data_IF_705511093764
#
_entry.id   IF_705511093764
#
_cell.length_a   1.000
_cell.length_b   1.000
_cell.length_c   1.000
_cell.angle_alpha   90.00
_cell.angle_beta   90.00
_cell.angle_gamma   90.00
#
_symmetry.space_group_name_H-M   'P 1'
#
loop_
_entity.id
_entity.type
_entity.pdbx_description
1 polymer ?
#
# COMPACT_ATOMS: atom_id res chain seq x y z
N UNK A 1 -21.54 5.62 13.84
CA UNK A 1 -21.51 7.40 13.76
C UNK A 1 -20.85 7.95 15.30
N UNK A 2 -19.68 8.19 15.55
CA UNK A 2 -19.01 9.14 16.10
C UNK A 2 -18.77 10.74 15.18
N UNK A 3 -19.04 11.89 15.41
CA UNK A 3 -18.52 12.72 15.17
C UNK A 3 -18.00 13.64 16.07
N UNK A 4 -16.98 13.83 16.70
CA UNK A 4 -15.90 14.54 17.57
C UNK A 4 -16.04 15.76 16.92
N UNK A 5 -16.60 16.45 16.92
CA UNK A 5 -16.25 17.83 16.35
C UNK A 5 -15.79 19.03 17.53
N UNK A 6 -14.34 18.59 18.10
CA UNK A 6 -14.19 19.73 18.61
C UNK A 6 -13.79 21.06 17.91
N UNK A 7 -14.19 22.25 18.80
CA UNK A 7 -14.28 23.75 18.65
C UNK A 7 -13.24 24.14 17.75
N UNK A 8 -12.38 24.68 16.92
CA UNK A 8 -11.56 25.68 16.96
C UNK A 8 -10.74 25.80 15.25
N UNK A 9 -11.09 26.55 14.45
CA UNK A 9 -10.86 26.62 12.94
C UNK A 9 -10.90 26.06 11.80
N UNK A 10 -11.25 26.12 11.08
CA UNK A 10 -11.38 26.05 9.49
C UNK A 10 -11.22 24.07 8.80
N UNK A 11 -12.00 24.18 8.36
CA UNK A 11 -12.15 23.09 7.54
C UNK A 11 -11.61 21.63 7.87
N UNK A 12 -13.76 20.60 8.26
CA UNK A 12 -13.60 19.52 8.38
C UNK A 12 -13.02 18.77 6.55
N UNK A 13 -11.81 19.18 6.53
CA UNK A 13 -11.04 18.17 5.01
C UNK A 13 -12.20 16.24 5.75
N UNK A 14 -12.97 16.50 5.43
CA UNK A 14 -13.33 14.57 5.51
C UNK A 14 -12.55 13.91 4.68
N UNK A 15 -11.53 13.96 5.58
CA UNK A 15 -10.46 12.33 5.40
C UNK A 15 -11.17 10.99 5.75
N UNK A 16 -11.48 9.78 4.56
CA UNK A 16 -12.83 8.92 5.15
C UNK A 16 -11.24 8.05 4.90
N UNK A 17 -11.63 6.94 4.99
CA UNK A 17 -10.92 5.53 4.99
C UNK A 17 -12.29 4.72 4.30
N UNK A 18 -12.61 4.28 3.04
CA UNK A 18 -13.92 3.58 2.49
C UNK A 18 -13.23 2.33 1.95
N UNK A 19 -14.00 0.95 2.40
CA UNK A 19 -13.92 -0.13 1.46
C UNK A 19 -14.40 -0.08 0.02
N UNK A 20 -13.38 -0.80 -0.38
CA UNK A 20 -13.12 -0.74 -2.11
C UNK A 20 -14.57 -2.04 -2.27
N UNK A 21 -15.81 -1.41 -2.72
CA UNK A 21 -17.10 -2.22 -2.92
C UNK A 21 -17.62 -2.18 -4.23
N UNK A 22 -17.36 -0.99 -5.11
CA UNK A 22 -17.76 -0.59 -6.60
C UNK A 22 -16.96 -0.69 -7.69
N UNK A 23 -17.08 -1.21 -9.15
CA UNK A 23 -16.20 -0.86 -10.11
C UNK A 23 -15.56 0.09 -9.74
N UNK A 24 -16.05 1.40 -9.46
CA UNK A 24 -15.65 2.77 -9.67
C UNK A 24 -14.28 2.91 -8.87
N UNK A 25 -14.72 2.26 -7.62
CA UNK A 25 -13.49 2.39 -6.33
C UNK A 25 -12.56 1.15 -6.62
N UNK A 26 -12.68 0.33 -7.50
CA UNK A 26 -11.85 -0.80 -7.31
C UNK A 26 -10.87 -0.35 -9.00
N UNK A 27 -11.42 0.30 -9.77
CA UNK A 27 -10.58 1.25 -11.22
C UNK A 27 -9.48 2.43 -9.93
N UNK A 28 -10.51 3.05 -9.35
CA UNK A 28 -9.33 3.65 -8.53
C UNK A 28 -8.33 3.33 -7.54
N UNK A 29 -8.42 2.20 -7.09
CA UNK A 29 -7.51 1.05 -6.23
C UNK A 29 -6.45 0.74 -7.30
N UNK A 30 -7.08 0.02 -8.89
CA UNK A 30 -6.05 0.36 -10.07
C UNK A 30 -5.12 1.22 -10.02
N UNK A 31 -5.21 2.69 -10.00
CA UNK A 31 -4.61 3.34 -11.07
C UNK A 31 -3.54 4.05 -9.75
N UNK A 32 -4.23 3.88 -8.11
CA UNK A 32 -2.87 3.89 -7.44
C UNK A 32 -2.00 3.05 -7.49
N UNK A 33 -2.80 1.41 -7.97
CA UNK A 33 -1.32 0.65 -7.55
C UNK A 33 -0.50 0.81 -8.89
N UNK A 34 -0.91 1.31 -10.08
CA UNK A 34 -0.29 1.39 -11.00
C UNK A 34 1.04 2.46 -10.69
N UNK A 35 0.16 3.34 -10.25
CA UNK A 35 1.19 4.69 -9.73
C UNK A 35 2.22 4.22 -8.29
N UNK A 36 1.86 3.43 -7.59
CA UNK A 36 2.85 3.08 -6.54
C UNK A 36 3.74 2.00 -7.24
N UNK A 37 3.42 1.24 -7.76
CA UNK A 37 4.83 0.12 -8.50
C UNK A 37 5.31 1.10 -9.33
N UNK A 38 4.78 1.99 -10.40
CA UNK A 38 5.97 2.93 -11.02
C UNK A 38 6.44 3.30 -10.26
N UNK A 39 6.20 4.32 -8.91
CA UNK A 39 7.26 4.99 -8.12
C UNK A 39 7.93 3.81 -7.00
N UNK A 40 7.77 3.01 -7.14
CA UNK A 40 8.30 1.88 -6.28
C UNK A 40 9.64 0.86 -7.14
N UNK A 41 9.60 0.80 -8.49
CA UNK A 41 10.19 0.27 -9.70
C UNK A 41 10.99 1.46 -9.86
N UNK A 42 11.30 2.58 -9.60
CA UNK A 42 11.79 3.62 -10.57
C UNK A 42 13.17 3.63 -9.93
N UNK A 43 14.06 3.78 -10.94
CA UNK A 43 15.20 3.03 -11.24
C UNK A 43 15.90 2.20 -10.99
N UNK A 44 15.01 0.86 -10.39
CA UNK A 44 15.33 -0.47 -10.90
C UNK A 44 15.05 -1.32 -12.09
N UNK A 45 13.97 -0.29 -12.82
CA UNK A 45 13.46 -1.42 -14.09
C UNK A 45 13.60 -0.31 -15.02
N UNK A 46 13.85 -1.06 -16.64
CA UNK A 46 13.78 -0.35 -17.75
C UNK A 46 12.59 0.88 -17.83
N UNK A 47 12.84 2.47 -18.48
CA UNK A 47 11.50 3.04 -18.75
C UNK A 47 10.45 2.02 -19.36
N UNK A 48 10.77 1.15 -20.26
CA UNK A 48 9.83 0.59 -21.15
C UNK A 48 8.76 -0.67 -20.06
N UNK A 49 9.56 -1.17 -18.79
CA UNK A 49 9.24 -1.77 -17.98
C UNK A 49 7.82 -1.03 -17.22
N UNK A 50 8.18 0.07 -16.81
CA UNK A 50 7.52 0.69 -16.07
C UNK A 50 6.06 1.40 -16.77
N UNK A 51 6.21 1.95 -17.83
CA UNK A 51 5.42 2.80 -18.45
C UNK A 51 4.45 1.26 -19.02
N UNK A 52 4.88 -0.20 -18.92
CA UNK A 52 3.76 -1.01 -19.32
C UNK A 52 2.90 -0.96 -17.54
N UNK A 53 3.31 -0.72 -16.54
CA UNK A 53 2.16 -0.75 -15.20
C UNK A 53 1.17 0.24 -15.07
N UNK A 54 0.08 -0.11 -15.57
CA UNK A 54 -1.07 0.52 -16.42
C UNK A 54 -2.21 -0.10 -15.10
N UNK A 55 -3.16 0.24 -15.24
CA UNK A 55 -4.57 0.25 -14.49
C UNK A 55 -5.12 -0.62 -14.74
N UNK A 56 -5.14 -0.64 -16.31
CA UNK A 56 -6.36 -1.77 -16.81
C UNK A 56 -5.15 -3.71 -16.71
N UNK A 57 -3.80 -3.24 -15.99
CA UNK A 57 -3.26 -4.21 -15.71
C UNK A 57 -3.31 -5.07 -14.33
N UNK A 58 -3.80 -4.29 -13.34
CA UNK A 58 -3.79 -4.34 -11.82
C UNK A 58 -5.54 -4.60 -11.64
N UNK A 59 -6.48 -4.13 -12.68
CA UNK A 59 -7.77 -4.58 -12.33
C UNK A 59 -8.19 -6.14 -12.19
N UNK A 60 -7.22 -6.90 -13.08
CA UNK A 60 -7.97 -8.19 -12.85
C UNK A 60 -7.20 -8.71 -11.71
N UNK A 61 -5.79 -8.24 -11.39
CA UNK A 61 -5.18 -8.99 -9.92
C UNK A 61 -5.73 -8.29 -8.98
N UNK A 62 -6.27 -6.98 -8.84
CA UNK A 62 -7.65 -6.67 -7.84
C UNK A 62 -8.48 -7.85 -7.73
N UNK A 63 -9.39 -8.10 -8.90
CA UNK A 63 -10.65 -8.76 -8.62
C UNK A 63 -10.25 -9.94 -8.38
N UNK A 64 -9.11 -10.80 -8.64
CA UNK A 64 -8.91 -12.28 -8.24
C UNK A 64 -8.28 -12.31 -6.97
N UNK A 65 -7.54 -11.16 -6.20
CA UNK A 65 -7.44 -10.69 -5.00
C UNK A 65 -8.42 -11.18 -4.35
N UNK A 66 -9.94 -9.90 -4.60
CA UNK A 66 -10.57 -10.07 -4.33
C UNK A 66 -11.29 -11.65 -3.71
N UNK A 67 -11.25 -12.44 -4.62
CA UNK A 67 -11.70 -13.49 -4.97
C UNK A 67 -11.32 -14.61 -3.79
N UNK A 68 -9.95 -14.34 -3.61
CA UNK A 68 -8.74 -15.05 -3.03
C UNK A 68 -9.10 -14.63 -0.99
N UNK A 69 -9.96 -13.38 -1.00
CA UNK A 69 -10.32 -13.04 0.42
C UNK A 69 -9.28 -11.46 0.76
N UNK A 70 -8.72 -10.88 -0.48
CA UNK A 70 -8.46 -10.00 -0.07
C UNK A 70 -8.84 -8.58 0.01
N UNK A 71 -9.02 -7.93 0.92
CA UNK A 71 -9.75 -6.33 1.31
C UNK A 71 -8.87 -5.62 1.24
N UNK A 72 -9.54 -4.67 0.28
CA UNK A 72 -9.04 -3.37 -0.40
C UNK A 72 -9.79 -2.07 0.53
N UNK A 73 -9.09 -0.68 1.02
CA UNK A 73 -9.47 0.03 1.14
C UNK A 73 -9.38 1.34 1.06
N UNK A 74 -9.47 2.41 0.24
CA UNK A 74 -9.14 3.42 -0.19
C UNK A 74 -9.24 5.01 0.69
N UNK A 75 -8.39 5.54 1.28
CA UNK A 75 -8.36 6.94 1.79
C UNK A 75 -8.67 7.96 0.79
N UNK A 76 -9.67 8.78 1.08
CA UNK A 76 -9.89 9.62 0.53
C UNK A 76 -9.52 11.13 1.35
N UNK A 77 -9.27 11.75 0.66
CA UNK A 77 -9.03 13.48 1.11
C UNK A 77 -9.79 14.78 -0.49
N UNK A 78 -10.95 15.00 0.89
CA UNK A 78 -12.06 15.44 -0.11
C UNK A 78 -12.66 14.88 -1.61
N UNK A 79 -13.13 13.79 -0.94
CA UNK A 79 -13.67 12.63 -1.78
C UNK A 79 -12.31 12.55 -2.85
N UNK A 80 -11.38 13.05 -2.83
CA UNK A 80 -10.66 12.46 -3.71
C UNK A 80 -9.48 11.15 -3.65
N UNK A 81 -9.68 9.84 -4.45
CA UNK A 81 -8.81 8.97 -3.53
C UNK A 81 -7.02 9.12 -3.88
N UNK A 82 -6.50 8.91 -2.35
CA UNK A 82 -5.28 9.43 -2.46
C UNK A 82 -4.10 8.42 -1.80
N UNK A 83 -4.79 7.26 -1.24
CA UNK A 83 -3.56 6.41 -0.75
C UNK A 83 -5.13 5.02 -0.64
N UNK A 84 -4.05 3.87 -0.46
CA UNK A 84 -4.62 2.60 -0.75
C UNK A 84 -3.96 1.40 0.12
N UNK A 85 -4.59 0.46 0.71
CA UNK A 85 -4.11 -0.55 1.65
C UNK A 85 -4.77 -1.95 1.53
N UNK A 86 -4.30 -2.71 1.37
CA UNK A 86 -5.03 -4.16 1.36
C UNK A 86 -4.61 -5.40 2.68
N UNK A 87 -5.74 -5.64 3.55
CA UNK A 87 -5.55 -6.86 4.35
C UNK A 87 -5.83 -8.19 3.85
N UNK A 88 -5.37 -9.15 4.42
CA UNK A 88 -5.97 -10.70 4.41
C UNK A 88 -6.25 -11.31 5.62
N UNK A 89 -6.95 -11.03 6.01
CA UNK A 89 -7.78 -11.52 7.27
C UNK A 89 -7.49 -12.79 7.82
N UNK A 90 -7.21 -14.13 6.98
CA UNK A 90 -6.89 -15.59 7.20
C UNK A 90 -5.35 -15.77 7.11
N UNK A 91 -4.66 -14.71 6.71
CA UNK A 91 -3.16 -14.96 6.66
C UNK A 91 -2.34 -13.57 7.88
N UNK A 92 -3.34 -12.79 7.97
CA UNK A 92 -3.14 -11.80 8.71
C UNK A 92 -1.55 -10.57 7.98
N UNK A 93 -1.90 -10.27 6.72
CA UNK A 93 -1.24 -10.10 5.50
C UNK A 93 -1.55 -8.68 5.22
N UNK A 94 -0.66 -7.66 5.49
CA UNK A 94 -0.96 -6.30 4.92
C UNK A 94 -0.14 -5.93 3.58
N UNK A 95 -1.01 -5.32 2.50
CA UNK A 95 -0.05 -5.36 1.38
C UNK A 95 -0.38 -4.10 0.63
N UNK A 96 0.05 -3.70 -0.28
CA UNK A 96 -0.33 -2.60 -1.24
C UNK A 96 -0.78 -1.41 -0.81
N UNK A 97 0.38 -0.87 0.67
CA UNK A 97 0.40 0.39 1.49
C UNK A 97 0.81 1.78 0.36
N UNK A 98 -0.07 2.55 -0.27
CA UNK A 98 0.46 3.29 -1.31
C UNK A 98 0.37 4.73 -1.16
N UNK A 99 0.48 5.57 -1.25
CA UNK A 99 0.02 7.50 -0.69
C UNK A 99 0.62 8.48 -1.69
N UNK A 100 -0.26 8.68 -2.72
CA UNK A 100 0.03 9.72 -3.96
C UNK A 100 0.86 10.77 -3.23
N UNK A 101 2.10 11.05 -4.33
CA UNK A 101 3.13 12.13 -4.00
C UNK A 101 2.51 13.64 -3.25
N UNK A 102 1.25 13.88 -3.91
CA UNK A 102 0.62 15.37 -3.65
C UNK A 102 -0.02 14.62 -2.07
N UNK A 103 -0.33 14.15 -1.95
CA UNK A 103 -0.47 13.20 -0.25
C UNK A 103 0.28 13.41 0.82
N UNK A 104 1.65 12.69 0.65
CA UNK A 104 2.80 12.09 1.20
C UNK A 104 3.35 13.32 2.23
N UNK A 105 3.40 13.33 3.33
CA UNK A 105 4.09 14.09 3.78
C UNK A 105 2.78 14.55 5.33
N UNK A 106 1.74 14.25 5.25
CA UNK A 106 0.72 14.77 5.69
C UNK A 106 -0.04 13.33 7.16
N UNK A 107 0.91 12.48 7.00
CA UNK A 107 0.33 11.15 8.26
C UNK A 107 -0.05 10.10 7.58
N UNK A 108 -1.10 10.44 5.89
CA UNK A 108 -1.88 9.22 5.72
C UNK A 108 -1.23 8.20 5.83
N UNK A 109 -0.15 7.83 5.59
CA UNK A 109 0.60 6.14 5.61
C UNK A 109 0.50 5.86 6.56
N UNK A 110 1.12 6.39 7.94
CA UNK A 110 0.79 5.87 8.97
C UNK A 110 -0.62 6.10 9.50
N UNK A 111 -1.30 6.63 9.12
CA UNK A 111 -3.37 5.90 9.30
C UNK A 111 -3.61 5.31 8.59
N UNK A 112 -3.42 4.93 7.44
CA UNK A 112 -3.30 3.54 6.86
C UNK A 112 -3.00 1.98 7.32
N UNK A 113 -1.80 2.23 7.93
CA UNK A 113 -0.92 1.38 8.31
C UNK A 113 -1.33 0.95 9.88
N UNK A 114 -1.84 2.00 10.34
CA UNK A 114 -2.83 1.54 11.71
C UNK A 114 -4.08 1.54 11.78
N UNK A 115 -4.65 1.84 10.67
CA UNK A 115 -5.76 0.85 10.46
C UNK A 115 -5.96 -0.31 9.62
N UNK A 116 -4.97 -0.61 8.87
CA UNK A 116 -5.01 -1.81 8.36
C UNK A 116 -4.40 -2.82 9.44
N UNK A 117 -3.21 -2.50 10.32
CA UNK A 117 -3.45 -3.40 11.62
C UNK A 117 -4.93 -3.79 12.47
N UNK A 118 -5.87 -2.66 12.81
CA UNK A 118 -6.17 -2.59 13.49
C UNK A 118 -7.61 -3.46 12.74
N UNK A 119 -7.64 -3.63 11.78
CA UNK A 119 -8.57 -4.39 10.79
C UNK A 119 -8.07 -6.12 10.69
N UNK A 120 -7.10 -6.69 11.56
CA UNK A 120 -6.31 -7.77 11.62
C UNK A 120 -6.28 -8.08 13.15
N UNK A 121 -7.21 -7.97 13.63
CA UNK A 121 -7.30 -7.53 15.41
C UNK A 121 -6.99 -9.39 15.87
N UNK A 122 -7.25 -10.32 15.69
CA UNK A 122 -7.20 -11.54 15.61
C UNK A 122 -5.64 -12.27 15.16
N UNK A 123 -4.56 -10.89 15.00
CA UNK A 123 -3.32 -11.10 14.16
C UNK A 123 -2.89 -10.89 14.92
N UNK A 124 -2.02 -11.02 16.44
CA UNK A 124 -1.15 -9.85 17.29
C UNK A 124 0.17 -9.88 16.40
N UNK A 125 0.86 -10.36 15.40
CA UNK A 125 2.05 -10.03 14.57
C UNK A 125 1.59 -9.89 13.36
N UNK A 126 0.85 -9.04 12.46
CA UNK A 126 0.25 -9.13 11.36
C UNK A 126 1.71 -8.99 10.62
N UNK A 127 2.11 -9.61 9.14
CA UNK A 127 3.03 -9.41 8.20
C UNK A 127 3.08 -8.21 7.08
N UNK A 128 3.73 -8.00 6.50
CA UNK A 128 4.08 -7.21 5.33
C UNK A 128 5.54 -7.42 4.72
N UNK A 129 5.23 -7.28 2.96
CA UNK A 129 6.69 -7.01 2.37
C UNK A 129 6.66 -5.58 1.82
N UNK A 130 7.85 -5.72 1.96
CA UNK A 130 8.52 -4.26 1.43
C UNK A 130 9.94 -4.86 0.54
N UNK A 131 10.20 -4.33 -0.80
CA UNK A 131 11.11 -4.09 -1.35
C UNK A 131 12.48 -3.08 -0.61
N UNK A 132 13.67 -3.18 -0.54
CA UNK A 132 14.56 -3.29 0.29
C UNK A 132 15.42 -1.66 -0.31
N UNK A 133 14.89 -1.43 -1.53
CA UNK A 133 14.89 0.29 -2.21
C UNK A 133 13.99 0.68 -1.71
N UNK A 134 12.95 0.50 -1.57
CA UNK A 134 11.83 1.71 -0.91
C UNK A 134 12.08 1.90 0.39
N UNK A 135 13.37 2.29 0.65
CA UNK A 135 13.79 3.17 2.16
C UNK A 135 12.67 4.18 3.13
N UNK A 136 11.97 4.81 2.12
CA UNK A 136 10.98 5.52 3.14
C UNK A 136 9.51 4.57 3.65
N UNK A 137 9.30 4.03 2.84
CA UNK A 137 8.50 2.97 3.20
C UNK A 137 9.10 1.97 4.72
N UNK A 138 10.51 1.60 4.26
CA UNK A 138 11.36 0.82 5.88
C UNK A 138 11.20 1.97 6.91
N UNK A 139 11.53 3.23 6.29
CA UNK A 139 11.83 4.07 7.67
C UNK A 139 10.21 4.06 8.48
N UNK A 140 9.05 4.15 7.91
CA UNK A 140 7.65 4.23 8.32
C UNK A 140 7.25 2.99 8.85
N UNK A 141 7.32 1.81 8.06
CA UNK A 141 7.72 0.79 8.85
C UNK A 141 8.29 0.48 10.17
N UNK A 142 9.64 0.71 10.32
CA UNK A 142 10.25 0.68 11.57
C UNK A 142 9.76 1.44 12.65
N UNK A 143 9.83 3.15 12.12
CA UNK A 143 8.79 3.65 13.42
C UNK A 143 7.87 2.92 13.43
N UNK A 144 6.65 2.15 13.12
CA UNK A 144 5.86 1.86 13.58
C UNK A 144 5.71 0.51 14.36
N UNK A 145 6.88 -0.15 14.71
CA UNK A 145 6.96 -1.55 15.68
C UNK A 145 7.29 -2.75 14.22
N UNK A 146 7.59 -2.29 12.87
CA UNK A 146 7.32 -3.82 12.36
C UNK A 146 9.28 -3.59 12.01
N UNK A 147 9.36 -5.09 12.44
CA UNK A 147 10.85 -5.69 12.30
C UNK A 147 11.47 -6.24 11.28
N UNK A 148 12.57 -6.49 10.17
CA UNK A 148 12.60 -7.46 8.96
C UNK A 148 12.67 -8.82 10.31
N UNK A 149 12.07 -9.61 9.46
CA UNK A 149 12.25 -11.39 10.16
C UNK A 149 12.79 -11.86 8.82
N UNK A 150 12.18 -11.73 7.73
CA UNK A 150 12.76 -12.51 6.00
C UNK A 150 13.39 -11.81 5.08
N UNK A 151 14.08 -12.09 4.16
CA UNK A 151 14.22 -11.24 2.87
C UNK A 151 14.78 -12.49 1.79
N UNK A 152 14.06 -12.33 0.37
CA UNK A 152 14.53 -13.14 -1.09
C UNK A 152 14.44 -12.02 -1.80
N UNK A 153 15.82 -12.97 -2.41
CA UNK A 153 15.72 -12.26 -4.08
C UNK A 153 14.55 -12.04 -4.60
N UNK A 154 14.42 -10.79 -5.09
CA UNK A 154 12.93 -10.43 -6.25
C UNK A 154 13.25 -10.38 -7.31
N UNK A 155 14.25 -9.75 -7.74
CA UNK A 155 14.51 -8.69 -9.31
C UNK A 155 15.95 -9.01 -9.21
N UNK A 156 16.52 -9.87 -10.21
CA UNK A 156 18.22 -9.86 -10.94
C UNK A 156 18.53 -9.90 -12.37
N UNK A 157 19.37 -8.48 -12.60
CA UNK A 157 19.31 -8.15 -14.00
C UNK A 157 20.11 -9.28 -14.75
N UNK A 158 20.47 -10.33 -13.88
CA UNK A 158 21.02 -11.16 -14.30
C UNK A 158 20.00 -12.05 -14.78
N UNK A 159 18.85 -12.65 -14.37
CA UNK A 159 17.37 -12.79 -15.03
C UNK A 159 16.56 -12.42 -15.62
N UNK A 160 16.28 -10.89 -15.78
CA UNK A 160 15.18 -10.12 -16.48
C UNK A 160 16.15 -8.91 -16.64
N UNK A 161 16.10 -9.10 -18.26
CA UNK A 161 16.71 -7.78 -19.36
C UNK A 161 15.88 -6.44 -18.31
N UNK A 162 14.85 -6.60 -18.18
CA UNK A 162 13.87 -5.22 -17.41
C UNK A 162 14.25 -4.82 -16.37
N UNK A 163 15.21 -5.46 -15.91
CA UNK A 163 15.72 -4.93 -14.37
C UNK A 163 16.94 -4.56 -14.61
N UNK A 164 16.98 -3.34 -14.36
CA UNK A 164 18.12 -2.59 -14.12
C UNK A 164 19.44 -3.31 -12.21
N UNK A 165 18.75 -2.87 -11.56
CA UNK A 165 19.37 -3.23 -10.21
C UNK A 165 18.90 -4.21 -9.54
N UNK A 166 19.44 -5.08 -8.92
CA UNK A 166 18.84 -6.44 -7.77
C UNK A 166 18.05 -5.57 -6.86
N UNK A 167 17.62 -6.47 -6.36
CA UNK A 167 16.51 -5.79 -4.82
C UNK A 167 16.28 -7.49 -4.63
N UNK A 168 15.33 -6.91 -2.92
CA UNK A 168 14.85 -8.10 -2.00
C UNK A 168 13.89 -7.47 -1.90
N UNK A 169 13.25 -8.68 -1.42
CA UNK A 169 11.48 -8.51 -0.86
C UNK A 169 11.97 -8.76 0.32
N UNK A 170 11.85 -7.77 1.66
CA UNK A 170 12.26 -7.81 2.82
C UNK A 170 10.69 -8.33 3.69
N UNK A 171 10.44 -9.25 4.32
CA UNK A 171 9.73 -9.78 5.49
C UNK A 171 9.81 -8.71 6.76
N UNK A 172 8.28 -8.25 6.96
CA UNK A 172 8.62 -7.40 8.04
C UNK A 172 7.02 -8.02 9.16
N UNK A 173 7.54 -7.84 10.50
CA UNK A 173 6.42 -8.31 11.31
C UNK A 173 6.25 -7.66 12.25
N UNK A 174 4.84 -6.76 12.82
CA UNK A 174 4.86 -6.27 13.89
C UNK A 174 4.59 -6.57 15.23
N UNK A 175 5.64 -6.08 16.03
CA UNK A 175 6.64 -6.69 17.10
C UNK A 175 5.31 -5.96 18.40
N UNK A 176 5.09 -4.57 17.76
CA UNK A 176 4.30 -3.60 19.17
C UNK A 176 4.88 -2.85 19.01
#
# INVERSE_FOLDING_TARGET
EICACLVGSEMCIRDSVRLVKTAEQMEAAAKLFAEGRRSICAGGWVQEALDALTPEMFLPQLQQEKQEGWVCYLHYTKDVPDATVSVHHKTGQVEHLFVTESARGRGIGQKMLDFARKKLPEHEHPVLTVLNTNTRALALYRRMGWQVVGAKEKFDPAKDPLVVRPSQVLEMRYQG
#
